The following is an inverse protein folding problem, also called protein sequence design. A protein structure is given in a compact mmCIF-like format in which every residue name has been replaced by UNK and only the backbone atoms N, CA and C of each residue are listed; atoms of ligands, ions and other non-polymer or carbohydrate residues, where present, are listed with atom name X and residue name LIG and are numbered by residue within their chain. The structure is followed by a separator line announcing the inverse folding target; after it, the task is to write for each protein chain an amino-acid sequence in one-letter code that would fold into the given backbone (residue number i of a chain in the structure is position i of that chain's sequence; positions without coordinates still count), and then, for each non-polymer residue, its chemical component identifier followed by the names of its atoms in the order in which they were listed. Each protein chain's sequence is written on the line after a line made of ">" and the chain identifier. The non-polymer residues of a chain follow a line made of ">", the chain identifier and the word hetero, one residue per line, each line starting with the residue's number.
data_IF_336468508022
#
_entry.id   IF_336468508022
#
_cell.length_a   1.000
_cell.length_b   1.000
_cell.length_c   1.000
_cell.angle_alpha   90.00
_cell.angle_beta   90.00
_cell.angle_gamma   90.00
#
_symmetry.space_group_name_H-M   'P 1'
#
loop_
_entity.id
_entity.type
_entity.pdbx_description
1 polymer ?
#
# COMPACT_ATOMS: atom_id res chain seq x y z
N UNK A 1 -52.91 9.14 -53.13
CA UNK A 1 -52.00 8.48 -52.52
C UNK A 1 -52.21 8.32 -51.11
N UNK A 2 -52.33 6.85 -50.96
CA UNK A 2 -52.14 6.47 -49.47
C UNK A 2 -50.68 6.49 -48.71
N UNK A 3 -50.25 7.04 -47.76
CA UNK A 3 -49.33 6.80 -47.48
C UNK A 3 -49.36 5.82 -45.75
N UNK A 4 -48.84 4.72 -45.96
CA UNK A 4 -49.26 4.11 -44.97
C UNK A 4 -47.45 4.34 -44.05
N UNK A 5 -48.31 4.31 -42.48
CA UNK A 5 -47.28 5.00 -41.52
C UNK A 5 -47.52 3.57 -41.25
N UNK A 6 -45.95 3.03 -41.06
CA UNK A 6 -45.16 2.25 -40.45
C UNK A 6 -44.54 2.19 -38.77
N UNK A 7 -45.25 1.57 -38.13
CA UNK A 7 -44.83 1.98 -36.76
C UNK A 7 -43.53 1.01 -36.63
N UNK A 8 -43.13 1.47 -36.01
CA UNK A 8 -41.62 0.83 -35.18
C UNK A 8 -41.84 0.55 -33.52
N UNK A 9 -41.92 -0.58 -33.82
CA UNK A 9 -41.51 -1.02 -32.37
C UNK A 9 -40.78 -0.93 -31.72
N UNK A 10 -40.06 -1.01 -30.16
CA UNK A 10 -38.78 -1.00 -30.09
C UNK A 10 -38.51 -2.15 -29.03
N UNK A 11 -37.96 -3.07 -30.19
CA UNK A 11 -36.95 -4.13 -28.96
C UNK A 11 -36.52 -3.62 -28.27
N UNK A 12 -36.58 -4.17 -26.98
CA UNK A 12 -35.81 -4.02 -25.42
C UNK A 12 -35.12 -5.29 -25.67
N UNK A 13 -33.80 -5.23 -25.49
CA UNK A 13 -33.07 -6.42 -25.09
C UNK A 13 -32.49 -6.26 -23.97
N UNK A 14 -32.60 -6.67 -23.01
CA UNK A 14 -32.35 -6.56 -21.57
C UNK A 14 -31.06 -7.48 -21.83
N UNK A 15 -30.04 -6.79 -22.15
CA UNK A 15 -28.48 -7.81 -21.84
C UNK A 15 -28.29 -7.62 -20.28
N UNK A 16 -28.88 -8.52 -19.25
CA UNK A 16 -28.15 -8.14 -17.96
C UNK A 16 -26.86 -8.87 -18.13
N UNK A 17 -26.06 -8.30 -18.03
CA UNK A 17 -24.57 -8.69 -17.79
C UNK A 17 -24.80 -8.56 -16.31
N UNK A 18 -24.61 -9.90 -15.49
CA UNK A 18 -24.83 -9.89 -14.12
C UNK A 18 -22.88 -10.48 -13.69
N UNK A 19 -22.70 -8.81 -13.69
CA UNK A 19 -21.28 -8.72 -12.30
C UNK A 19 -20.78 -10.31 -11.84
N UNK A 20 -20.88 -11.48 -12.34
CA UNK A 20 -20.39 -12.59 -10.99
C UNK A 20 -18.95 -12.29 -10.51
N UNK A 21 -19.27 -11.88 -9.44
CA UNK A 21 -18.18 -11.15 -8.25
C UNK A 21 -16.87 -11.99 -9.31
N UNK A 22 -15.82 -11.13 -9.43
CA UNK A 22 -14.79 -11.25 -9.38
C UNK A 22 -13.74 -12.32 -8.22
N UNK A 23 -13.52 -13.40 -8.18
CA UNK A 23 -12.14 -13.99 -7.48
C UNK A 23 -11.26 -13.21 -7.70
N UNK A 24 -10.97 -12.57 -6.89
CA UNK A 24 -9.45 -11.78 -6.48
C UNK A 24 -8.17 -13.00 -6.89
N UNK A 25 -7.94 -13.12 -8.74
CA UNK A 25 -6.72 -13.61 -8.02
C UNK A 25 -5.91 -13.65 -7.16
N UNK A 26 -5.43 -14.45 -6.58
CA UNK A 26 -4.29 -14.92 -5.51
C UNK A 26 -3.03 -14.43 -6.19
N UNK A 27 -2.30 -13.48 -6.78
CA UNK A 27 -1.64 -13.43 -7.20
C UNK A 27 0.03 -13.54 -6.64
N UNK A 28 0.33 -14.77 -6.98
CA UNK A 28 1.47 -15.19 -6.10
C UNK A 28 2.85 -14.82 -7.02
N UNK A 29 2.29 -13.81 -7.95
CA UNK A 29 3.79 -13.10 -8.08
C UNK A 29 4.86 -12.57 -7.62
N UNK A 30 5.74 -13.04 -6.98
CA UNK A 30 6.65 -12.55 -6.50
C UNK A 30 7.65 -11.04 -6.98
N UNK A 31 7.02 -11.36 -8.71
CA UNK A 31 7.38 -10.25 -9.12
C UNK A 31 6.85 -8.79 -9.44
N UNK A 32 5.84 -9.00 -8.58
CA UNK A 32 4.43 -7.72 -8.05
C UNK A 32 4.38 -7.24 -6.79
N UNK A 33 5.19 -7.90 -5.81
CA UNK A 33 5.09 -7.21 -5.05
C UNK A 33 5.80 -5.80 -4.68
N UNK A 34 4.65 -5.11 -3.79
CA UNK A 34 5.56 -3.54 -3.46
C UNK A 34 4.47 -3.42 -1.90
N UNK A 35 4.62 -2.51 -1.45
CA UNK A 35 4.14 -1.69 -0.44
C UNK A 35 3.61 -0.28 -0.78
N UNK A 36 2.59 -0.02 0.24
CA UNK A 36 2.10 1.41 0.08
C UNK A 36 2.00 1.51 0.90
N UNK A 37 2.96 3.47 0.81
CA UNK A 37 2.67 4.23 1.93
C UNK A 37 2.18 5.21 1.80
N UNK A 38 1.17 5.53 3.17
CA UNK A 38 0.60 6.65 2.94
C UNK A 38 1.35 7.82 4.27
N UNK A 39 1.73 8.60 3.59
CA UNK A 39 2.95 9.58 4.63
C UNK A 39 1.74 10.55 5.06
N UNK A 40 0.67 10.81 5.21
CA UNK A 40 -0.09 11.51 6.08
C UNK A 40 -1.01 10.59 6.99
N UNK A 41 -1.59 9.70 6.69
CA UNK A 41 -2.15 8.30 7.61
C UNK A 41 -0.75 7.69 8.36
N UNK A 42 -0.02 7.93 8.03
CA UNK A 42 1.38 6.81 8.50
C UNK A 42 1.18 5.45 8.27
N UNK A 43 1.02 5.07 7.25
CA UNK A 43 0.19 3.76 7.07
C UNK A 43 1.06 3.11 5.87
N UNK A 44 1.53 2.19 6.61
CA UNK A 44 2.24 0.96 5.54
C UNK A 44 1.59 0.09 5.07
N UNK A 45 1.26 -0.26 3.99
CA UNK A 45 0.67 -1.33 3.17
C UNK A 45 1.20 -2.86 2.76
N UNK A 46 1.16 -3.67 2.65
CA UNK A 46 1.36 -4.72 1.76
C UNK A 46 0.61 -4.11 0.34
N UNK A 47 1.08 -4.02 -0.84
CA UNK A 47 0.31 -3.94 -2.29
C UNK A 47 -0.83 -2.73 -2.02
N UNK A 48 -1.65 -3.13 -2.74
CA UNK A 48 -3.31 -2.03 -2.78
C UNK A 48 -4.28 -2.64 -1.19
N UNK A 49 -3.68 -3.57 -0.41
CA UNK A 49 -4.24 -4.00 0.44
C UNK A 49 -4.61 -2.87 1.58
N UNK A 50 -6.31 -3.40 1.92
CA UNK A 50 -6.57 -2.39 2.88
C UNK A 50 -6.91 -3.01 4.26
N UNK A 51 -6.35 -4.54 4.64
CA UNK A 51 -5.99 -5.11 5.60
C UNK A 51 -5.15 -5.91 6.12
N UNK A 52 -4.19 -5.64 5.14
CA UNK A 52 -2.57 -6.34 5.60
C UNK A 52 -1.76 -4.41 5.90
N UNK A 53 -1.64 -3.98 6.81
CA UNK A 53 -1.43 -2.40 7.03
C UNK A 53 -1.05 -2.26 8.12
N UNK A 54 0.27 -1.42 8.62
CA UNK A 54 0.65 -1.21 10.22
C UNK A 54 0.30 0.56 10.25
N UNK A 55 -0.21 0.83 11.15
CA UNK A 55 0.04 2.39 11.40
C UNK A 55 1.50 2.70 12.48
N UNK A 56 2.07 3.24 11.78
CA UNK A 56 3.56 3.81 12.27
C UNK A 56 3.26 4.65 13.92
N UNK A 57 1.84 5.08 13.52
CA UNK A 57 1.85 5.75 14.87
C UNK A 57 1.83 5.01 16.12
N UNK A 58 1.33 3.45 15.91
CA UNK A 58 1.35 2.69 17.01
C UNK A 58 2.26 1.87 17.79
N UNK A 59 3.47 2.19 16.68
CA UNK A 59 4.55 1.87 17.13
C UNK A 59 5.78 2.90 17.75
N UNK A 60 5.43 3.70 18.29
CA UNK A 60 6.46 4.88 18.54
C UNK A 60 7.10 4.46 19.56
N UNK A 61 6.33 4.16 20.49
CA UNK A 61 6.95 3.45 21.78
C UNK A 61 8.51 2.37 21.61
N UNK A 62 7.92 1.83 20.77
CA UNK A 62 9.03 0.43 20.69
C UNK A 62 10.42 1.25 20.08
N UNK A 63 10.76 2.67 19.82
CA UNK A 63 11.65 2.93 19.25
C UNK A 63 13.14 2.05 19.11
N UNK A 64 13.37 1.68 20.07
CA UNK A 64 14.75 0.40 20.65
C UNK A 64 14.70 -0.65 19.43
N UNK A 65 13.59 -0.94 18.80
CA UNK A 65 12.78 -2.37 18.05
C UNK A 65 13.46 -1.79 16.55
N UNK A 66 14.06 -0.58 16.35
CA UNK A 66 14.37 -0.11 15.09
C UNK A 66 15.07 -0.27 14.66
N UNK A 67 16.23 -0.54 15.01
CA UNK A 67 18.10 -1.02 15.19
C UNK A 67 18.05 -1.62 13.83
N UNK A 68 17.44 -2.97 13.26
CA UNK A 68 17.70 -3.49 12.23
C UNK A 68 17.38 -2.97 11.11
N UNK A 69 16.43 -1.99 10.99
CA UNK A 69 16.09 -0.99 9.84
C UNK A 69 16.98 0.12 9.78
N UNK A 70 17.77 1.11 11.03
CA UNK A 70 18.61 2.43 11.08
C UNK A 70 19.82 1.43 10.64
N UNK A 71 20.14 0.54 10.89
CA UNK A 71 21.44 -0.78 10.23
C UNK A 71 21.73 -0.86 9.34
N UNK A 72 20.30 -1.35 8.35
CA UNK A 72 19.71 -1.66 7.03
C UNK A 72 19.54 -0.39 6.12
N UNK A 73 19.30 0.84 6.50
CA UNK A 73 19.21 1.87 5.76
C UNK A 73 20.67 2.95 6.12
N UNK A 74 21.30 2.69 6.97
CA UNK A 74 22.71 3.46 7.14
C UNK A 74 22.35 4.94 7.76
N UNK A 75 20.94 5.11 8.54
CA UNK A 75 20.81 5.80 9.08
C UNK A 75 19.74 5.73 10.17
N UNK A 76 19.44 6.51 11.53
CA UNK A 76 18.71 6.59 12.27
C UNK A 76 17.53 7.02 12.42
N UNK A 77 16.27 6.90 12.71
CA UNK A 77 15.00 7.23 12.69
C UNK A 77 14.94 8.47 13.80
N UNK A 78 14.76 9.45 13.38
CA UNK A 78 15.03 10.77 14.45
C UNK A 78 13.92 11.24 15.26
N UNK A 79 14.07 11.76 16.35
CA UNK A 79 13.12 12.50 16.97
C UNK A 79 13.29 13.83 16.36
N UNK A 80 11.86 14.54 16.76
CA UNK A 80 10.81 14.42 17.76
C UNK A 80 9.99 13.14 17.11
N UNK A 81 9.50 13.13 16.13
CA UNK A 81 8.67 12.51 15.37
C UNK A 81 9.38 11.24 14.64
N UNK A 82 9.56 9.93 15.25
CA UNK A 82 9.99 8.63 14.72
C UNK A 82 8.88 7.77 13.61
N UNK A 83 7.53 7.75 13.92
CA UNK A 83 6.82 7.54 12.88
C UNK A 83 6.80 8.16 11.40
N UNK A 84 7.01 9.37 11.71
CA UNK A 84 7.14 10.36 10.47
C UNK A 84 8.10 10.17 9.83
N UNK A 85 9.52 10.27 10.94
CA UNK A 85 11.00 10.21 10.64
C UNK A 85 11.02 8.68 9.75
N UNK A 86 10.44 7.68 10.11
CA UNK A 86 10.62 6.25 9.59
C UNK A 86 10.09 6.42 8.30
N UNK A 87 8.73 7.00 8.53
CA UNK A 87 8.19 7.00 6.95
C UNK A 87 8.72 7.58 5.87
N UNK A 88 9.60 8.99 5.89
CA UNK A 88 10.07 9.74 5.18
C UNK A 88 11.57 8.88 4.86
N UNK A 89 11.90 7.95 5.84
CA UNK A 89 13.49 7.42 5.49
C UNK A 89 12.65 6.02 4.37
N UNK A 90 11.47 5.37 4.58
CA UNK A 90 11.46 4.27 3.57
C UNK A 90 11.06 4.67 2.23
N UNK A 91 10.55 6.56 2.29
CA UNK A 91 9.92 6.63 0.98
C UNK A 91 11.27 7.04 0.32
N UNK A 92 12.08 7.82 1.03
CA UNK A 92 13.32 8.76 0.73
C UNK A 92 14.69 7.82 1.14
N UNK A 93 15.23 6.90 0.52
CA UNK A 93 16.20 5.88 1.48
C UNK A 93 17.48 6.55 1.44
N UNK A 94 18.11 7.04 2.15
CA UNK A 94 19.67 7.95 2.17
C UNK A 94 20.41 7.32 1.88
N UNK A 95 20.62 5.91 1.66
CA UNK A 95 21.43 5.18 0.85
C UNK A 95 20.56 4.74 -0.99
N UNK A 96 19.84 5.85 -1.58
CA UNK A 96 19.49 5.34 -2.69
C UNK A 96 19.14 4.24 -2.90
N UNK A 97 18.38 3.02 -1.82
CA UNK A 97 18.81 1.39 -2.48
C UNK A 97 17.28 0.86 -3.53
N UNK A 98 16.58 2.45 -3.73
CA UNK A 98 15.32 2.47 -4.05
C UNK A 98 14.85 3.73 -4.59
N UNK A 99 13.85 3.86 -5.56
CA UNK A 99 13.45 4.66 -5.99
C UNK A 99 12.02 4.66 -5.62
N UNK A 100 11.02 5.51 -4.71
CA UNK A 100 9.51 5.42 -4.39
C UNK A 100 8.87 5.99 -5.41
N UNK A 101 7.51 5.53 -5.87
CA UNK A 101 6.65 6.06 -6.73
C UNK A 101 6.02 7.01 -6.15
N UNK A 102 5.32 8.15 -6.52
CA UNK A 102 4.26 8.71 -5.86
C UNK A 102 2.73 8.22 -6.87
N UNK A 103 1.97 7.75 -5.84
CA UNK A 103 0.30 6.71 -6.72
C UNK A 103 -0.60 7.70 -6.31
N UNK A 104 -1.00 8.84 -6.01
CA UNK A 104 -1.75 9.56 -5.85
C UNK A 104 -1.96 11.22 -6.36
N UNK A 105 -3.32 11.22 -6.60
CA UNK A 105 -3.49 12.67 -6.89
C UNK A 105 -2.77 13.71 -5.90
N UNK A 106 -2.82 13.36 -4.82
CA UNK A 106 -2.79 14.71 -3.69
C UNK A 106 -1.46 14.37 -3.05
N UNK A 107 -0.97 13.30 -3.62
CA UNK A 107 1.01 13.32 -3.21
C UNK A 107 0.90 13.34 -1.94
N UNK A 108 0.62 12.06 -1.12
CA UNK A 108 0.57 11.42 0.24
C UNK A 108 1.03 10.10 -0.31
N UNK A 109 0.29 9.34 -0.93
CA UNK A 109 0.96 7.90 -1.38
C UNK A 109 1.77 7.31 -2.28
N UNK A 110 2.40 6.96 -1.23
CA UNK A 110 3.94 6.55 -2.12
C UNK A 110 3.77 4.57 -2.85
N UNK A 111 4.25 3.86 -3.63
CA UNK A 111 4.60 2.67 -3.87
C UNK A 111 5.92 2.44 -3.76
N UNK A 112 6.44 1.45 -2.87
CA UNK A 112 7.81 0.99 -2.21
C UNK A 112 7.68 -0.24 -2.98
N UNK A 113 8.94 -0.23 -3.71
CA UNK A 113 9.63 -1.79 -4.48
C UNK A 113 9.71 -2.50 -3.41
N UNK A 114 9.18 -4.24 -3.52
CA UNK A 114 9.70 -4.94 -2.57
C UNK A 114 10.98 -5.29 -2.93
N UNK A 115 12.25 -5.52 -1.87
CA UNK A 115 13.52 -5.44 -2.07
C UNK A 115 13.80 -5.86 -0.83
N UNK A 116 15.19 -5.97 -0.58
CA UNK A 116 16.23 -6.38 0.46
C UNK A 116 15.41 -5.10 1.55
N UNK A 117 15.87 -4.18 1.23
CA UNK A 117 15.09 -2.95 2.35
C UNK A 117 13.95 -2.59 3.14
N UNK A 118 13.05 -2.79 2.04
CA UNK A 118 11.63 -2.96 2.37
C UNK A 118 10.81 -3.91 3.10
N UNK A 119 11.56 -4.73 2.69
CA UNK A 119 10.91 -6.54 3.01
C UNK A 119 11.44 -6.61 4.51
N UNK A 120 12.43 -6.18 4.65
CA UNK A 120 13.37 -6.02 6.23
C UNK A 120 12.05 -4.88 6.99
N UNK A 121 12.58 -3.94 6.54
CA UNK A 121 11.58 -2.63 7.31
C UNK A 121 10.14 -3.24 7.90
N UNK A 122 9.09 -3.89 6.55
CA UNK A 122 8.05 -4.66 6.93
C UNK A 122 8.31 -5.77 8.16
N UNK A 123 8.73 -6.75 7.83
CA UNK A 123 9.16 -7.62 8.87
C UNK A 123 9.32 -7.01 10.23
N UNK A 124 10.50 -6.05 10.65
CA UNK A 124 10.71 -5.63 11.66
C UNK A 124 9.15 -4.92 12.06
N UNK A 125 8.97 -4.20 11.16
CA UNK A 125 7.48 -3.54 11.76
C UNK A 125 6.17 -4.71 12.28
N UNK A 126 6.33 -5.42 11.32
CA UNK A 126 5.45 -6.41 11.55
C UNK A 126 5.57 -7.57 13.06
N UNK A 127 7.15 -7.94 13.38
CA UNK A 127 7.69 -8.02 14.45
C UNK A 127 7.20 -7.13 15.71
N UNK A 128 7.53 -5.96 15.22
CA UNK A 128 7.04 -5.25 16.73
C UNK A 128 5.36 -4.87 16.68
N UNK A 129 4.76 -5.08 15.95
CA UNK A 129 3.21 -5.00 16.01
C UNK A 129 2.42 -6.50 16.64
N UNK A 130 3.50 -7.06 16.33
CA UNK A 130 2.75 -9.03 17.34
C UNK A 130 3.62 -8.50 18.37
N UNK A 131 4.54 -8.27 19.00
CA UNK A 131 5.49 -7.85 20.27
C UNK A 131 4.49 -7.35 20.87
N UNK A 132 3.53 -6.11 20.35
CA UNK A 132 2.51 -4.84 21.27
C UNK A 132 1.49 -5.57 21.52
N UNK A 133 0.93 -6.20 20.44
CA UNK A 133 -0.31 -6.15 20.36
C UNK A 133 -0.66 -7.60 20.13
N UNK A 134 -0.10 -8.64 19.88
CA UNK A 134 -0.28 -10.28 20.09
C UNK A 134 -0.26 -10.52 21.07
N UNK A 135 -1.16 -10.72 22.06
CA UNK A 135 -1.08 -11.33 23.28
C UNK A 135 -2.01 -12.48 23.38
#
# INVERSE_FOLDING_TARGET
>A
MKKRFFALAPLVLLTGCLSLGQTQPKDNNAHNRYYTLDAQALRLCQGDSRTQCFELNRIAGARFMFKPIEDKYGQSVQRPNYPRSLAMMLINPPDQSYLSERVDVDGQIYRLPANDHTNLAWRTIDTIFKTIYSK
#
